data_IF_623207684411
#
_entry.id   IF_623207684411
#
_cell.length_a   1.000
_cell.length_b   1.000
_cell.length_c   1.000
_cell.angle_alpha   90.00
_cell.angle_beta   90.00
_cell.angle_gamma   90.00
#
_symmetry.space_group_name_H-M   'P 1'
#
loop_
_entity.id
_entity.type
_entity.pdbx_description
1 polymer ?
#
# COMPACT_ATOMS: atom_id res chain seq x y z
N UNK A 1 -2.05 14.79 -5.82
CA UNK A 1 -2.98 15.15 -4.74
C UNK A 1 -2.55 14.28 -3.16
N UNK A 2 -2.11 14.40 -1.78
CA UNK A 2 -1.26 14.33 -1.10
C UNK A 2 -2.84 12.61 -0.93
N UNK A 3 -3.69 13.05 -1.12
CA UNK A 3 -4.90 11.97 -0.65
C UNK A 3 -5.11 11.40 -1.94
N UNK A 4 -4.80 10.87 -2.49
CA UNK A 4 -5.10 10.46 -4.07
C UNK A 4 -4.97 9.13 -4.00
N UNK A 5 -6.57 8.49 -4.27
CA UNK A 5 -6.77 7.43 -4.45
C UNK A 5 -5.80 6.80 -5.63
N UNK A 6 -5.22 7.29 -6.97
CA UNK A 6 -4.95 6.69 -7.77
C UNK A 6 -3.79 7.84 -8.45
N UNK A 7 -2.45 7.87 -9.06
CA UNK A 7 -1.54 8.12 -9.53
C UNK A 7 -1.05 7.34 -11.28
N UNK A 8 -2.28 7.64 -11.93
CA UNK A 8 -2.17 6.89 -13.15
C UNK A 8 -0.15 7.54 -14.37
N UNK A 9 -0.14 8.91 -13.97
CA UNK A 9 0.97 9.66 -14.47
C UNK A 9 2.23 9.38 -13.52
N UNK A 10 2.04 8.70 -12.22
CA UNK A 10 3.02 8.78 -10.53
C UNK A 10 2.67 10.15 -10.36
N UNK A 11 3.97 10.47 -9.04
CA UNK A 11 3.45 11.04 -7.93
C UNK A 11 3.44 12.37 -8.67
N UNK A 12 3.57 13.07 -9.56
CA UNK A 12 4.04 14.16 -10.04
C UNK A 12 2.66 14.51 -11.09
N UNK A 13 2.00 13.39 -11.19
CA UNK A 13 1.00 13.50 -12.54
C UNK A 13 -0.80 13.69 -11.87
N UNK A 14 -1.70 13.95 -12.48
CA UNK A 14 -3.10 13.88 -12.05
C UNK A 14 -3.45 13.07 -11.51
N UNK A 15 -4.06 13.11 -10.32
CA UNK A 15 -4.70 12.05 -9.19
C UNK A 15 -5.64 11.83 -10.15
N UNK A 16 -5.75 10.36 -10.06
CA UNK A 16 -7.50 10.15 -10.93
C UNK A 16 -8.64 9.38 -9.63
N UNK A 17 -9.80 9.99 -10.06
CA UNK A 17 -11.37 9.52 -8.90
C UNK A 17 -11.05 8.34 -8.97
N UNK A 18 -11.58 7.28 -7.87
CA UNK A 18 -11.58 6.27 -8.11
C UNK A 18 -12.93 6.27 -7.63
N UNK A 19 -13.53 5.57 -7.90
CA UNK A 19 -15.05 5.16 -7.29
C UNK A 19 -14.68 3.45 -6.41
N UNK A 20 -15.11 3.56 -5.40
CA UNK A 20 -14.89 2.51 -4.42
C UNK A 20 -16.18 1.06 -4.55
N UNK A 21 -17.66 1.41 -5.03
CA UNK A 21 -18.45 0.77 -5.18
C UNK A 21 -18.70 0.64 -6.20
N UNK A 22 -17.41 0.23 -7.40
CA UNK A 22 -17.83 -0.25 -9.10
C UNK A 22 -17.01 -1.43 -8.77
N UNK A 23 -16.42 -1.97 -7.32
CA UNK A 23 -16.06 -3.21 -7.40
C UNK A 23 -16.91 -3.86 -6.74
N UNK A 24 -17.03 -5.39 -7.33
CA UNK A 24 -18.21 -5.96 -6.20
C UNK A 24 -16.87 -7.13 -6.03
N UNK A 25 -17.12 -7.01 -4.59
CA UNK A 25 -16.87 -8.47 -3.32
C UNK A 25 -17.39 -9.69 -3.52
N UNK A 26 -16.83 -10.73 -3.83
CA UNK A 26 -17.18 -11.90 -3.36
C UNK A 26 -16.98 -12.53 -2.32
N UNK A 27 -16.41 -12.02 -1.25
CA UNK A 27 -15.60 -12.25 -0.10
C UNK A 27 -16.49 -12.40 1.34
N UNK A 28 -17.82 -12.16 0.81
CA UNK A 28 -18.75 -11.75 2.14
C UNK A 28 -18.53 -12.92 3.32
N UNK A 29 -18.03 -14.32 2.65
CA UNK A 29 -17.94 -15.37 3.61
C UNK A 29 -16.37 -15.57 3.89
N UNK A 30 -15.73 -14.65 4.02
CA UNK A 30 -14.44 -14.32 4.89
C UNK A 30 -14.60 -13.54 6.02
N UNK A 31 -13.94 -14.37 7.11
CA UNK A 31 -14.23 -14.80 8.47
C UNK A 31 -12.70 -14.13 9.26
N UNK A 32 -11.68 -13.64 8.19
CA UNK A 32 -10.52 -13.08 8.61
C UNK A 32 -10.02 -14.39 9.18
N UNK A 33 -8.46 -13.79 9.60
CA UNK A 33 -7.67 -14.34 10.41
C UNK A 33 -7.04 -14.47 11.70
N UNK A 34 -6.95 -15.17 12.61
CA UNK A 34 -6.16 -15.10 14.14
C UNK A 34 -4.85 -14.90 14.32
N UNK A 35 -4.34 -14.78 15.20
CA UNK A 35 -2.97 -14.80 15.27
C UNK A 35 -2.07 -16.52 15.56
N UNK A 36 -3.15 -17.18 16.14
CA UNK A 36 -2.90 -18.48 16.70
C UNK A 36 -2.91 -18.99 15.35
N UNK A 37 -1.57 -19.56 14.47
CA UNK A 37 -1.55 -21.06 13.36
C UNK A 37 -1.39 -19.71 12.51
N UNK A 38 -0.77 -18.26 12.04
CA UNK A 38 -0.50 -17.94 11.21
C UNK A 38 1.22 -18.11 10.49
N UNK A 39 0.89 -18.13 9.34
CA UNK A 39 2.50 -18.59 8.64
C UNK A 39 2.49 -17.38 7.38
N UNK A 40 3.24 -16.33 7.81
CA UNK A 40 3.65 -15.34 6.57
C UNK A 40 4.34 -15.80 5.13
N UNK A 41 3.72 -15.25 4.18
CA UNK A 41 5.00 -15.17 3.21
C UNK A 41 4.90 -13.89 2.79
N UNK A 42 6.05 -12.93 2.99
CA UNK A 42 6.13 -12.19 1.87
C UNK A 42 6.29 -12.21 0.93
N UNK A 43 6.19 -11.02 0.04
CA UNK A 43 6.43 -11.02 -1.15
C UNK A 43 6.35 -9.78 -1.93
N UNK A 44 7.50 -9.64 -2.71
CA UNK A 44 7.50 -8.09 -3.72
C UNK A 44 6.78 -8.31 -4.70
N UNK A 45 5.97 -7.56 -5.19
CA UNK A 45 4.97 -7.74 -6.23
C UNK A 45 5.95 -7.40 -7.74
N UNK A 46 6.42 -6.55 -7.96
CA UNK A 46 7.16 -6.19 -9.15
C UNK A 46 8.53 -7.43 -9.30
N UNK A 47 8.74 -8.45 -8.48
CA UNK A 47 9.78 -9.36 -8.67
C UNK A 47 9.13 -11.33 -8.52
N UNK A 48 8.30 -11.08 -7.88
CA UNK A 48 7.01 -12.03 -7.60
C UNK A 48 7.20 -13.02 -8.92
N UNK A 49 6.97 -12.44 -10.10
CA UNK A 49 6.63 -13.16 -11.68
C UNK A 49 7.42 -11.91 -12.50
N UNK A 50 7.37 -12.62 -13.63
CA UNK A 50 8.09 -11.63 -14.44
C UNK A 50 7.29 -10.73 -15.03
N UNK A 51 5.85 -10.60 -15.04
CA UNK A 51 5.28 -9.36 -15.64
C UNK A 51 5.30 -8.48 -14.10
N UNK A 52 5.54 -8.58 -12.92
CA UNK A 52 5.53 -7.53 -11.71
C UNK A 52 4.36 -7.54 -11.58
N UNK A 53 2.70 -8.15 -11.47
CA UNK A 53 1.83 -7.58 -11.49
C UNK A 53 1.24 -7.91 -10.31
N UNK A 54 -0.05 -7.01 -9.96
CA UNK A 54 -1.21 -8.08 -8.56
C UNK A 54 -1.52 -9.27 -9.41
N UNK A 55 -2.28 -9.07 -10.74
CA UNK A 55 -3.23 -10.23 -11.20
C UNK A 55 -2.26 -11.26 -11.18
N UNK A 56 -0.82 -11.23 -11.96
CA UNK A 56 -0.17 -12.14 -11.66
C UNK A 56 0.24 -12.82 -10.47
N UNK A 57 0.33 -11.96 -9.10
CA UNK A 57 0.42 -12.89 -7.82
C UNK A 57 -0.23 -13.04 -7.55
N UNK A 58 -1.73 -13.04 -7.82
CA UNK A 58 -3.21 -13.27 -7.89
C UNK A 58 -3.17 -15.36 -8.76
N UNK A 59 -2.60 -15.31 -9.60
CA UNK A 59 -2.31 -16.29 -10.16
C UNK A 59 -1.13 -17.41 -9.61
N UNK A 60 -0.70 -16.83 -8.43
CA UNK A 60 0.30 -17.78 -7.38
C UNK A 60 -0.72 -18.63 -6.02
N UNK A 61 -1.47 -18.00 -5.89
CA UNK A 61 -2.11 -17.58 -4.71
C UNK A 61 -2.97 -19.45 -4.36
N UNK A 62 -3.26 -19.89 -5.57
CA UNK A 62 -3.54 -21.67 -5.36
C UNK A 62 -2.02 -22.23 -4.75
N UNK A 63 -0.80 -22.08 -5.67
CA UNK A 63 0.46 -22.93 -5.31
C UNK A 63 1.10 -22.46 -4.04
N UNK A 64 0.28 -21.01 -3.82
CA UNK A 64 0.91 -20.47 -1.80
C UNK A 64 -0.11 -21.39 -0.96
N UNK A 65 -1.21 -21.55 -1.20
CA UNK A 65 -2.12 -22.17 0.16
C UNK A 65 -1.78 -23.97 -0.03
N UNK A 66 -1.40 -24.59 -1.56
CA UNK A 66 -0.74 -25.48 -1.18
C UNK A 66 0.39 -25.61 -0.65
N UNK A 67 1.29 -24.90 -0.96
CA UNK A 67 2.58 -24.52 0.32
C UNK A 67 2.61 -24.92 2.20
N UNK A 68 0.76 -24.02 2.18
CA UNK A 68 0.40 -23.76 3.65
C UNK A 68 0.68 -22.66 3.95
N UNK A 69 1.02 -21.89 3.32
CA UNK A 69 1.26 -20.48 4.40
C UNK A 69 -0.60 -20.04 4.34
N UNK A 70 -0.73 -19.33 5.37
CA UNK A 70 -2.16 -18.71 5.83
C UNK A 70 -2.30 -17.09 5.74
N UNK A 71 -0.70 -16.38 5.25
CA UNK A 71 -1.39 -15.30 4.69
C UNK A 71 -0.19 -14.47 3.75
N UNK A 72 -0.70 -13.83 2.91
CA UNK A 72 0.31 -13.16 1.99
C UNK A 72 1.07 -12.31 2.98
N UNK A 73 1.99 -11.19 2.74
CA UNK A 73 2.54 -10.18 3.40
C UNK A 73 3.22 -9.20 2.17
N UNK A 74 2.32 -8.65 1.84
CA UNK A 74 2.59 -7.34 0.62
C UNK A 74 4.12 -6.90 0.85
N UNK A 75 5.17 -6.81 0.63
CA UNK A 75 5.81 -5.49 0.86
C UNK A 75 5.52 -4.05 0.38
N UNK A 76 5.54 -2.82 0.81
CA UNK A 76 4.87 -1.74 0.24
C UNK A 76 4.73 -1.41 -1.40
N UNK A 77 2.66 -0.88 -1.16
CA UNK A 77 2.42 -0.81 -2.36
C UNK A 77 2.01 0.34 -2.56
N UNK A 78 2.52 1.59 -1.66
CA UNK A 78 1.91 3.07 -1.94
C UNK A 78 3.23 3.38 -3.38
N UNK A 79 2.11 4.66 -4.04
CA UNK A 79 2.80 5.06 -5.09
C UNK A 79 4.40 5.42 -5.06
N UNK A 80 5.49 5.33 -5.89
CA UNK A 80 6.80 5.69 -5.34
C UNK A 80 7.37 6.39 -7.02
N UNK A 81 7.94 7.22 -7.24
CA UNK A 81 8.84 7.30 -8.25
C UNK A 81 9.49 6.63 -9.19
N UNK A 82 9.61 6.39 -9.97
CA UNK A 82 9.52 5.26 -11.39
C UNK A 82 8.90 4.28 -11.39
N UNK A 83 9.69 2.83 -12.14
CA UNK A 83 8.72 1.95 -12.18
C UNK A 83 9.16 0.63 -11.17
N UNK A 84 10.37 0.86 -10.59
CA UNK A 84 10.62 -0.63 -9.71
C UNK A 84 11.06 0.10 -8.53
N UNK A 85 10.64 -0.25 -7.20
CA UNK A 85 10.91 -0.12 -6.07
C UNK A 85 10.34 -1.05 -4.90
N UNK A 86 11.58 -0.73 -3.73
CA UNK A 86 10.75 -1.93 -2.67
C UNK A 86 9.46 -1.59 -2.22
N UNK A 87 9.35 -0.04 -1.78
CA UNK A 87 8.09 0.48 -1.83
C UNK A 87 8.37 1.51 -0.51
N UNK A 88 9.45 1.15 0.24
CA UNK A 88 9.77 1.87 1.06
C UNK A 88 9.92 3.50 0.99
N UNK A 89 9.88 4.38 -0.73
CA UNK A 89 10.29 5.24 -0.91
C UNK A 89 8.69 6.02 -1.19
N UNK A 90 7.42 5.16 -0.94
CA UNK A 90 6.03 5.84 -1.28
C UNK A 90 6.20 6.87 -0.53
N UNK A 91 5.16 7.81 -1.88
CA UNK A 91 5.20 9.30 -1.43
C UNK A 91 3.45 9.39 -1.11
N UNK A 92 2.85 8.64 -1.83
CA UNK A 92 1.06 8.83 -2.24
C UNK A 92 0.81 7.26 -1.45
N UNK A 93 0.65 7.91 0.15
CA UNK A 93 0.27 6.40 0.73
C UNK A 93 -1.12 5.53 0.74
N UNK A 94 -2.30 6.52 0.09
CA UNK A 94 -3.41 5.93 -0.66
C UNK A 94 -3.41 5.64 -1.92
N UNK A 95 -2.60 5.65 -2.73
CA UNK A 95 -2.61 4.91 -4.45
C UNK A 95 -1.29 4.22 -3.85
N UNK A 96 -2.17 2.92 -4.49
CA UNK A 96 -1.51 1.66 -4.86
C UNK A 96 -0.51 1.99 -5.97
N UNK A 97 0.60 1.57 -6.32
CA UNK A 97 2.02 1.44 -7.25
C UNK A 97 1.16 1.13 -8.33
N UNK A 98 0.89 2.43 -9.27
CA UNK A 98 0.92 2.34 -11.06
C UNK A 98 1.40 1.01 -11.49
N UNK A 99 2.85 0.41 -11.59
CA UNK A 99 3.26 -0.10 -12.11
C UNK A 99 3.17 -1.74 -11.77
N UNK A 100 2.10 -1.92 -10.60
CA UNK A 100 1.79 -2.72 -10.38
C UNK A 100 0.56 -3.43 -10.98
N UNK A 101 -0.30 -2.46 -11.27
CA UNK A 101 -1.84 -2.27 -11.64
C UNK A 101 -2.75 -1.05 -11.34
N UNK A 102 -3.83 -1.43 -11.80
CA UNK A 102 -5.01 -0.29 -11.09
C UNK A 102 -5.43 -0.56 -9.40
N UNK A 103 -6.43 0.33 -9.02
CA UNK A 103 -6.46 -0.02 -7.67
C UNK A 103 -7.57 -1.64 -7.54
N UNK A 104 -7.94 -1.46 -8.49
CA UNK A 104 -8.73 -2.91 -8.68
C UNK A 104 -8.21 -4.13 -8.88
N UNK A 105 -7.15 -4.31 -9.81
CA UNK A 105 -6.18 -5.39 -9.52
C UNK A 105 -5.48 -5.69 -8.04
N UNK A 106 -5.33 -4.91 -7.27
CA UNK A 106 -5.04 -5.18 -6.00
C UNK A 106 -6.86 -5.57 -5.16
N UNK A 107 -7.81 -4.41 -5.55
CA UNK A 107 -8.94 -5.54 -4.99
C UNK A 107 -8.92 -7.53 -5.06
N UNK A 108 -9.03 -7.21 -6.60
CA UNK A 108 -8.66 -8.60 -7.18
C UNK A 108 -8.09 -9.45 -6.47
N UNK A 109 -6.76 -9.24 -6.30
CA UNK A 109 -5.89 -9.88 -5.37
C UNK A 109 -6.60 -10.15 -4.10
N UNK A 110 -6.97 -9.83 -3.29
CA UNK A 110 -6.96 -9.38 -1.79
C UNK A 110 -8.50 -10.38 -2.21
N UNK A 111 -9.70 -10.42 -3.03
CA UNK A 111 -11.26 -10.95 -3.03
C UNK A 111 -10.55 -12.46 -2.99
N UNK A 112 -9.35 -12.63 -4.37
CA UNK A 112 -9.37 -13.72 -5.09
C UNK A 112 -8.43 -14.89 -3.61
N UNK A 113 -7.68 -14.01 -2.63
CA UNK A 113 -6.78 -14.40 -1.46
C UNK A 113 -7.94 -15.27 -0.78
N UNK A 114 -8.52 -14.38 -0.17
CA UNK A 114 -9.59 -14.47 0.89
C UNK A 114 -10.84 -15.92 -0.08
N UNK A 115 -10.62 -16.17 -1.30
CA UNK A 115 -11.17 -17.12 -1.82
C UNK A 115 -10.67 -18.64 -1.72
N UNK A 116 -9.52 -18.56 -1.41
CA UNK A 116 -8.49 -19.45 -1.41
C UNK A 116 -8.23 -19.57 0.21
N UNK A 117 -9.03 -19.08 0.93
CA UNK A 117 -8.75 -19.20 2.31
C UNK A 117 -7.39 -18.68 3.14
N UNK A 118 -6.63 -17.74 2.19
CA UNK A 118 -5.41 -16.76 2.48
C UNK A 118 -6.01 -15.22 2.84
N UNK A 119 -5.49 -15.07 3.91
CA UNK A 119 -5.03 -13.31 4.42
C UNK A 119 -4.14 -12.52 4.00
N UNK A 120 -4.45 -11.54 3.84
CA UNK A 120 -3.66 -10.41 2.76
C UNK A 120 -3.33 -9.40 4.23
N UNK A 121 -2.41 -9.33 3.90
CA UNK A 121 -0.93 -8.12 5.12
C UNK A 121 -0.47 -7.10 4.03
N UNK A 122 -0.50 -6.01 4.56
CA UNK A 122 -0.36 -4.87 3.89
C UNK A 122 1.19 -4.00 4.98
N UNK A 123 2.16 -4.46 4.13
CA UNK A 123 3.25 -3.38 4.97
C UNK A 123 3.18 -2.01 4.17
N UNK A 124 2.66 -0.67 4.96
CA UNK A 124 3.02 0.42 5.39
C UNK A 124 3.81 1.24 6.39
N UNK A 125 4.48 2.51 5.41
CA UNK A 125 5.51 3.33 6.07
C UNK A 125 4.51 4.48 6.27
N UNK A 126 4.59 4.59 8.05
CA UNK A 126 3.88 5.71 8.49
C UNK A 126 4.63 6.31 9.65
N UNK A 127 6.50 6.13 9.10
CA UNK A 127 7.72 6.71 10.21
C UNK A 127 8.38 7.85 9.36
N UNK A 128 8.06 8.01 7.84
CA UNK A 128 8.67 8.47 6.73
C UNK A 128 7.97 8.50 5.25
N UNK A 129 7.98 9.56 4.85
CA UNK A 129 7.80 9.65 3.61
C UNK A 129 8.85 9.51 2.47
N UNK A 130 9.04 8.91 0.95
CA UNK A 130 10.34 9.28 0.19
C UNK A 130 10.37 10.38 0.12
N UNK A 131 11.95 10.54 -1.38
CA UNK A 131 12.76 11.85 -1.18
C UNK A 131 11.75 13.01 -2.43
N UNK A 132 11.33 11.86 -3.12
CA UNK A 132 10.49 12.36 -4.59
C UNK A 132 9.21 12.56 -4.87
N UNK A 133 8.66 13.32 -5.11
CA UNK A 133 7.28 13.38 -5.18
C UNK A 133 5.60 13.00 -3.73
N UNK A 134 6.57 13.81 -2.94
CA UNK A 134 6.18 14.17 -1.68
C UNK A 134 5.51 15.68 -2.05
N UNK A 135 4.42 15.69 -1.91
CA UNK A 135 3.80 17.19 -1.80
C UNK A 135 3.28 17.94 -0.61
N UNK A 136 2.98 17.43 0.73
CA UNK A 136 2.89 17.50 1.97
C UNK A 136 3.36 19.02 2.04
N UNK A 137 4.55 19.26 2.07
CA UNK A 137 5.14 20.25 2.69
C UNK A 137 4.51 21.41 1.47
N UNK A 138 3.78 21.36 0.17
CA UNK A 138 3.60 22.73 -0.40
C UNK A 138 2.14 23.18 0.21
N UNK A 139 1.42 22.22 1.05
CA UNK A 139 0.15 22.33 1.83
C UNK A 139 0.27 23.18 3.13
N UNK A 140 1.26 22.30 4.16
CA UNK A 140 1.71 22.44 5.50
C UNK A 140 2.81 22.49 5.97
N UNK A 141 3.51 23.18 6.16
CA UNK A 141 4.83 22.76 7.36
C UNK A 141 4.39 22.13 8.21
N UNK A 142 3.31 21.98 8.81
CA UNK A 142 2.82 20.63 9.86
C UNK A 142 2.72 19.91 10.27
N UNK A 143 2.80 19.07 8.87
CA UNK A 143 2.94 17.35 8.25
C UNK A 143 4.26 17.26 9.45
N UNK A 144 5.44 18.05 9.27
CA UNK A 144 6.60 17.52 9.55
C UNK A 144 7.36 18.28 11.04
N UNK A 145 8.33 17.70 11.23
CA UNK A 145 8.81 18.07 12.38
C UNK A 145 10.43 18.09 12.64
N UNK A 146 11.16 19.17 13.05
CA UNK A 146 12.25 19.02 13.57
C UNK A 146 12.88 18.61 14.52
N UNK A 147 12.00 18.09 15.23
CA UNK A 147 12.13 17.53 16.78
C UNK A 147 12.92 16.32 16.71
N UNK A 148 12.58 15.45 15.46
CA UNK A 148 12.94 13.90 14.83
C UNK A 148 13.01 14.04 13.74
N UNK A 149 13.88 13.18 13.45
CA UNK A 149 14.36 12.95 11.77
C UNK A 149 14.51 11.37 11.87
N UNK A 150 14.08 10.78 10.44
CA UNK A 150 14.78 9.46 10.07
C UNK A 150 15.75 9.57 9.87
N UNK A 151 16.35 8.28 9.18
CA UNK A 151 17.20 8.12 8.31
C UNK A 151 17.42 8.23 6.76
N UNK A 152 15.57 8.05 6.52
CA UNK A 152 15.25 8.35 5.41
C UNK A 152 14.48 9.58 4.77
N UNK A 153 14.49 10.52 5.80
CA UNK A 153 14.04 11.37 5.34
C UNK A 153 13.30 12.78 6.72
N UNK A 154 12.07 13.88 6.83
CA UNK A 154 11.63 14.30 8.09
C UNK A 154 10.56 13.68 8.79
N UNK A 155 11.07 13.41 10.17
CA UNK A 155 10.05 13.32 11.16
C UNK A 155 8.56 13.79 10.57
N UNK A 156 7.44 12.43 10.95
CA UNK A 156 6.14 13.26 10.75
C UNK A 156 5.66 13.70 12.07
N UNK A 157 4.70 14.80 12.04
CA UNK A 157 4.87 15.49 13.60
C UNK A 157 3.55 14.85 13.85
N UNK A 158 3.65 14.15 15.13
CA UNK A 158 2.34 12.89 15.38
C UNK A 158 1.89 13.74 16.99
N UNK A 159 2.68 14.86 17.46
CA UNK A 159 2.33 15.38 18.90
C UNK A 159 2.75 16.94 18.91
N UNK A 160 3.06 17.60 18.16
CA UNK A 160 3.95 18.97 17.82
C UNK A 160 2.39 19.84 17.74
N UNK A 161 2.30 20.94 17.34
CA UNK A 161 1.60 21.74 16.52
C UNK A 161 0.44 21.20 15.82
N UNK A 162 -0.44 21.22 15.13
CA UNK A 162 -1.37 20.78 14.63
C UNK A 162 -1.28 19.66 13.64
N UNK A 163 -0.58 18.61 15.07
CA UNK A 163 -0.18 17.10 14.62
C UNK A 163 -1.74 16.27 14.48
N UNK A 164 -2.89 16.81 14.91
CA UNK A 164 -3.99 16.13 14.66
C UNK A 164 -4.17 15.39 12.90
N UNK A 165 -4.46 16.61 12.22
CA UNK A 165 -4.67 16.31 10.93
C UNK A 165 -3.48 15.44 10.09
N UNK A 166 -2.14 15.58 11.02
CA UNK A 166 -1.06 14.00 10.39
C UNK A 166 -1.25 12.99 11.25
N UNK A 167 -1.75 12.81 12.43
CA UNK A 167 -2.70 11.47 12.95
C UNK A 167 -4.10 10.61 12.27
N UNK A 168 -4.61 12.20 11.56
CA UNK A 168 -5.99 11.88 10.95
C UNK A 168 -5.50 11.31 9.40
N UNK A 169 -4.34 11.29 9.15
CA UNK A 169 -3.60 11.27 8.30
C UNK A 169 -3.22 9.70 7.82
N UNK A 170 -2.87 9.47 8.93
CA UNK A 170 -2.33 7.29 9.05
C UNK A 170 -3.26 7.00 9.82
N UNK A 171 -4.47 7.40 10.20
CA UNK A 171 -5.32 6.31 11.31
C UNK A 171 -6.15 6.46 10.30
N UNK A 172 -7.27 6.88 9.06
CA UNK A 172 -8.05 7.03 8.30
C UNK A 172 -8.08 6.84 7.20
#
# INVERSE_FOLDING_TARGET
>A
DPYARYQPDGPHGPSEVIDPATFTWTDDAWGGLTMAGLVLYELHVGTMTSSGTFDAVRRQLPELRRLGVTAIELMPVADTPGDRNWGYDGVNMFAPNRSYGRPDDLRRLVDAAHGYGLGVILDVVYNHLGPDGNYLHAFSNDYFTARHQTPWGDGLNFDGPNSRYVRDLVID
#
